data_IF_982351942106
#
_entry.id   IF_982351942106
#
_cell.length_a   1.000
_cell.length_b   1.000
_cell.length_c   1.000
_cell.angle_alpha   90.00
_cell.angle_beta   90.00
_cell.angle_gamma   90.00
#
_symmetry.space_group_name_H-M   'P 1'
#
loop_
_entity.id
_entity.type
_entity.pdbx_description
1 polymer ?
#
# COMPACT_ATOMS: atom_id res chain seq x y z
N UNK A 1 0.97 5.33 -16.41
CA UNK A 1 -0.42 4.28 -16.10
C UNK A 1 0.77 3.15 -15.37
N UNK A 2 0.23 2.80 -14.33
CA UNK A 2 0.57 1.69 -13.58
C UNK A 2 0.40 0.41 -14.29
N UNK A 3 1.61 -0.46 -14.43
CA UNK A 3 1.38 -1.83 -14.97
C UNK A 3 1.34 -2.99 -13.39
N UNK A 4 -0.20 -3.63 -14.09
CA UNK A 4 -0.26 -4.71 -12.99
C UNK A 4 0.64 -5.86 -12.98
N UNK A 5 1.17 -6.42 -12.04
CA UNK A 5 2.07 -7.32 -11.68
C UNK A 5 1.71 -8.63 -10.30
N UNK A 6 2.08 -9.21 -10.13
CA UNK A 6 1.53 -10.41 -8.92
C UNK A 6 3.26 -10.55 -8.38
N UNK A 7 3.19 -10.69 -7.19
CA UNK A 7 4.47 -11.11 -6.67
C UNK A 7 5.54 -11.98 -6.75
N UNK A 8 4.57 -12.80 -7.65
CA UNK A 8 5.47 -14.01 -8.17
C UNK A 8 6.35 -13.33 -9.38
N UNK A 9 5.37 -12.83 -10.25
CA UNK A 9 6.07 -12.12 -11.44
C UNK A 9 7.37 -10.92 -10.83
N UNK A 10 7.00 -10.43 -9.84
CA UNK A 10 7.79 -9.22 -9.43
C UNK A 10 9.34 -9.74 -8.78
N UNK A 11 9.17 -10.67 -8.33
CA UNK A 11 10.32 -11.79 -7.84
C UNK A 11 11.21 -12.30 -8.62
N UNK A 12 10.24 -12.48 -10.05
CA UNK A 12 11.14 -13.16 -11.09
C UNK A 12 11.90 -12.56 -11.94
N UNK A 13 11.51 -11.24 -12.37
CA UNK A 13 11.60 -10.40 -12.74
C UNK A 13 12.41 -9.25 -12.53
N UNK A 14 12.78 -8.94 -11.37
CA UNK A 14 12.73 -8.11 -10.42
C UNK A 14 13.80 -7.14 -11.33
N UNK A 15 15.15 -8.32 -12.16
CA UNK A 15 16.02 -7.19 -12.98
C UNK A 15 15.15 -6.59 -14.03
N UNK A 16 14.46 -7.13 -14.82
CA UNK A 16 13.94 -6.26 -15.85
C UNK A 16 13.13 -5.18 -15.73
N UNK A 17 11.88 -5.52 -14.54
CA UNK A 17 12.08 -4.55 -13.77
C UNK A 17 12.12 -2.90 -13.25
N UNK A 18 13.58 -3.55 -13.17
CA UNK A 18 14.31 -2.64 -12.52
C UNK A 18 15.13 -1.61 -13.66
N UNK A 19 15.57 -2.16 -14.80
CA UNK A 19 16.11 -1.26 -15.54
C UNK A 19 15.04 -0.97 -16.50
N UNK A 20 13.52 -1.08 -16.29
CA UNK A 20 12.88 -0.25 -17.08
C UNK A 20 12.12 0.52 -16.22
N UNK A 21 12.12 0.79 -14.94
CA UNK A 21 11.65 1.72 -13.52
C UNK A 21 11.74 3.17 -14.75
N UNK A 22 12.53 3.29 -15.38
CA UNK A 22 12.62 4.70 -15.52
C UNK A 22 11.00 5.47 -16.21
N UNK A 23 10.26 3.88 -16.96
CA UNK A 23 9.36 4.65 -17.85
C UNK A 23 8.21 4.24 -17.25
N UNK A 24 8.23 3.07 -15.99
CA UNK A 24 6.83 2.87 -15.66
C UNK A 24 7.02 2.99 -14.15
N UNK A 25 5.36 2.70 -13.58
CA UNK A 25 5.44 2.32 -12.38
C UNK A 25 4.60 0.93 -12.45
N UNK A 26 4.52 0.56 -11.00
CA UNK A 26 3.64 -0.95 -11.29
C UNK A 26 2.97 -1.08 -9.96
N UNK A 27 1.83 -1.70 -9.91
CA UNK A 27 1.43 -2.15 -9.52
C UNK A 27 1.55 -3.48 -8.39
N UNK A 28 2.13 -3.85 -7.24
CA UNK A 28 2.50 -5.25 -7.46
C UNK A 28 1.04 -5.65 -6.39
N UNK A 29 0.15 -7.14 -7.13
CA UNK A 29 -1.37 -7.63 -6.45
C UNK A 29 -0.49 -9.08 -5.95
N UNK A 30 -1.12 -9.67 -4.81
CA UNK A 30 -1.19 -11.12 -4.27
C UNK A 30 -2.46 -11.31 -4.18
N UNK A 31 -3.08 -12.46 -5.00
CA UNK A 31 -4.17 -12.65 -5.01
C UNK A 31 -5.14 -11.85 -5.50
N UNK A 32 -5.13 -10.91 -6.22
CA UNK A 32 -5.61 -9.64 -6.93
C UNK A 32 -5.65 -8.87 -5.79
N UNK A 33 -4.98 -8.90 -5.08
CA UNK A 33 -4.98 -7.53 -3.81
C UNK A 33 -4.23 -6.47 -3.95
N UNK A 34 -3.74 -5.51 -4.11
CA UNK A 34 -2.67 -4.39 -4.52
C UNK A 34 -2.28 -4.35 -2.63
N UNK A 35 -0.75 -4.71 -2.54
CA UNK A 35 0.00 -4.90 -2.14
C UNK A 35 1.33 -3.90 -1.59
N UNK A 36 1.86 -3.47 -2.88
CA UNK A 36 2.79 -2.71 -2.94
C UNK A 36 3.46 -1.77 -4.19
N UNK A 37 3.80 -0.36 -4.15
CA UNK A 37 3.87 0.13 -5.68
C UNK A 37 5.25 0.14 -6.12
N UNK A 38 5.84 -0.16 -7.01
CA UNK A 38 6.80 0.48 -7.26
C UNK A 38 7.45 1.36 -8.50
N UNK A 39 7.89 2.09 -7.73
CA UNK A 39 8.25 3.56 -8.62
C UNK A 39 9.52 4.21 -9.33
N UNK A 40 9.84 4.87 -10.11
CA UNK A 40 11.23 5.29 -10.27
C UNK A 40 11.48 6.71 -9.36
N UNK A 41 13.03 6.32 -8.79
CA UNK A 41 13.51 6.84 -7.90
C UNK A 41 14.10 8.57 -8.72
N UNK A 42 13.96 9.59 -7.82
CA UNK A 42 14.89 10.72 -8.30
C UNK A 42 15.11 11.28 -7.25
N UNK A 43 15.92 12.04 -7.44
CA UNK A 43 16.53 13.14 -6.19
C UNK A 43 15.77 14.01 -5.50
N UNK A 44 15.38 13.96 -4.36
CA UNK A 44 14.24 14.35 -3.37
C UNK A 44 12.70 13.64 -3.36
N UNK A 45 12.83 12.88 -3.69
CA UNK A 45 11.37 11.89 -3.47
C UNK A 45 11.55 11.13 -2.60
N UNK A 46 12.21 11.48 -1.30
CA UNK A 46 12.13 11.05 -0.47
C UNK A 46 10.85 11.64 0.40
N UNK A 47 11.17 13.02 0.09
CA UNK A 47 9.62 13.71 1.18
C UNK A 47 8.19 13.65 0.36
N UNK A 48 8.31 13.26 -0.59
CA UNK A 48 6.75 12.50 -1.32
C UNK A 48 6.21 11.35 -0.75
N UNK A 49 7.77 10.43 0.05
CA UNK A 49 7.58 9.38 0.29
C UNK A 49 6.84 9.31 1.79
N UNK A 50 7.57 10.29 2.76
CA UNK A 50 7.07 10.36 3.60
C UNK A 50 5.68 11.16 4.00
N UNK A 51 5.11 11.61 2.85
CA UNK A 51 3.94 11.97 2.90
C UNK A 51 3.22 10.61 2.50
N UNK A 52 3.38 10.00 1.76
CA UNK A 52 2.75 8.87 1.58
C UNK A 52 2.62 7.77 2.26
N UNK A 53 3.85 7.99 3.38
CA UNK A 53 3.55 7.16 4.42
C UNK A 53 2.39 7.69 5.41
N UNK A 54 2.61 8.78 5.46
CA UNK A 54 1.47 9.77 6.42
C UNK A 54 0.05 9.40 5.65
N UNK A 55 -0.09 9.38 4.48
CA UNK A 55 -1.42 9.26 4.10
C UNK A 55 -2.14 7.56 4.18
N UNK A 56 -0.65 6.85 3.94
CA UNK A 56 -1.01 5.63 4.09
C UNK A 56 -1.43 4.97 5.26
N UNK A 57 -0.76 5.36 6.77
CA UNK A 57 -1.52 5.40 8.13
C UNK A 57 -2.52 5.76 8.23
N UNK A 58 -2.65 6.79 8.29
CA UNK A 58 -4.05 7.47 7.79
C UNK A 58 -5.25 6.76 6.98
N UNK A 59 -5.14 6.67 6.21
CA UNK A 59 -5.99 5.20 5.65
C UNK A 59 -6.14 4.14 6.34
N UNK A 60 -5.20 3.21 6.80
CA UNK A 60 -5.05 1.98 8.04
C UNK A 60 -5.66 2.46 9.28
N UNK A 61 -5.66 3.82 9.55
CA UNK A 61 -6.35 3.98 11.07
C UNK A 61 -7.70 4.07 10.87
N UNK A 62 -8.24 4.66 10.00
CA UNK A 62 -9.67 5.00 9.41
C UNK A 62 -10.28 3.54 9.29
N UNK A 63 -9.56 2.99 8.37
CA UNK A 63 -10.29 1.61 8.41
C UNK A 63 -10.55 1.03 9.42
N UNK A 64 -9.35 0.82 10.71
CA UNK A 64 -9.24 0.08 11.83
C UNK A 64 -10.32 0.80 12.19
N UNK A 65 -11.16 2.34 12.93
CA UNK A 65 -11.81 2.45 13.24
C UNK A 65 -13.21 2.22 13.05
N UNK A 66 -12.99 2.36 11.83
CA UNK A 66 -14.72 2.17 11.22
C UNK A 66 -14.97 0.36 11.58
N UNK A 67 -13.93 -0.72 11.56
CA UNK A 67 -14.17 -2.04 12.41
C UNK A 67 -14.29 -2.09 13.96
N UNK A 68 -13.64 -0.74 14.25
CA UNK A 68 -13.64 -1.59 15.62
C UNK A 68 -14.98 -0.47 16.51
N UNK A 69 -15.61 0.84 15.60
CA UNK A 69 -16.57 1.04 15.55
C UNK A 69 -18.25 -0.22 15.43
N UNK A 70 -17.88 -1.00 14.34
CA UNK A 70 -19.11 -1.88 13.76
C UNK A 70 -19.11 -2.85 15.26
N UNK A 71 -17.71 -3.22 15.74
CA UNK A 71 -17.45 -4.40 16.50
C UNK A 71 -18.12 -4.04 17.88
N UNK A 72 -17.59 -2.41 18.23
CA UNK A 72 -18.75 -2.22 19.16
C UNK A 72 -19.76 -1.90 19.33
N UNK A 73 -20.76 -2.09 18.23
CA UNK A 73 -22.03 -2.12 18.43
C UNK A 73 -22.43 -3.33 17.90
N UNK A 74 -21.43 -4.34 17.45
CA UNK A 74 -22.55 -5.63 17.89
C UNK A 74 -22.07 -6.10 18.98
N UNK A 75 -20.86 -6.03 19.17
CA UNK A 75 -20.86 -6.45 21.17
C UNK A 75 -21.60 -6.02 22.48
N UNK A 76 -21.75 -4.83 21.93
CA UNK A 76 -22.40 -3.72 22.63
C UNK A 76 -21.70 -2.81 23.86
N UNK A 77 -20.63 -3.29 23.05
CA UNK A 77 -19.42 -2.65 24.28
C UNK A 77 -18.85 -1.72 23.58
N UNK A 78 -18.41 -0.58 24.44
CA UNK A 78 -18.18 0.27 24.05
C UNK A 78 -16.67 0.62 24.44
N UNK A 79 -15.98 0.40 25.04
CA UNK A 79 -14.80 0.23 25.42
C UNK A 79 -13.67 -0.01 25.33
N UNK A 80 -13.64 0.17 24.28
CA UNK A 80 -12.74 -0.11 24.60
C UNK A 80 -11.99 0.82 24.50
N UNK A 81 -11.98 0.68 24.92
CA UNK A 81 -10.93 1.68 25.02
C UNK A 81 -10.15 1.55 25.24
N UNK A 82 -9.50 1.59 25.37
CA UNK A 82 -8.61 1.67 25.18
C UNK A 82 -7.91 1.50 25.64
#
# INVERSE_FOLDING_TARGET
MATIITTSQMQKKIGEISSKIGEKSYIVTNRGEGKMIILPYYDGCDKIMDEYMEDFEMYINKEKLQKELRESKKSGRSDLVI
#
